data_IF_423824320358
#
_entry.id   IF_423824320358
#
_cell.length_a   1.000
_cell.length_b   1.000
_cell.length_c   1.000
_cell.angle_alpha   90.00
_cell.angle_beta   90.00
_cell.angle_gamma   90.00
#
_symmetry.space_group_name_H-M   'P 1'
#
loop_
_entity.id
_entity.type
_entity.pdbx_description
1 polymer ?
#
# COMPACT_ATOMS: atom_id res chain seq x y z
N UNK A 1 22.93 4.13 6.78
CA UNK A 1 22.74 2.66 6.98
C UNK A 1 22.09 2.27 5.86
N UNK A 2 20.91 2.60 5.31
CA UNK A 2 19.69 2.09 4.86
C UNK A 2 20.38 2.25 3.65
N UNK A 3 20.58 4.06 2.88
CA UNK A 3 21.33 4.19 1.75
C UNK A 3 22.48 3.36 1.24
N UNK A 4 23.33 3.02 2.31
CA UNK A 4 24.43 2.21 1.86
C UNK A 4 23.59 0.47 1.35
N UNK A 5 22.94 0.22 2.14
CA UNK A 5 22.37 -1.29 1.82
C UNK A 5 21.31 -1.04 0.23
N UNK A 6 20.89 0.31 0.36
CA UNK A 6 20.14 0.52 -1.23
C UNK A 6 21.26 0.23 -2.41
N UNK A 7 22.06 1.38 -2.03
CA UNK A 7 23.34 1.25 -3.09
C UNK A 7 24.19 -0.31 -3.16
N UNK A 8 24.15 -1.26 -2.39
CA UNK A 8 25.00 -2.29 -2.53
C UNK A 8 23.61 -3.51 -3.39
N UNK A 9 22.92 -3.15 -3.27
CA UNK A 9 21.79 -4.03 -3.74
C UNK A 9 21.14 -3.73 -5.20
N UNK A 10 21.15 -2.40 -5.53
CA UNK A 10 20.73 -1.92 -6.73
C UNK A 10 21.28 -2.47 -7.95
N UNK A 11 22.69 -3.00 -8.30
CA UNK A 11 23.31 -3.62 -9.20
C UNK A 11 23.12 -5.06 -8.96
N UNK A 12 22.15 -5.54 -8.46
CA UNK A 12 21.82 -7.00 -8.55
C UNK A 12 20.60 -7.10 -9.91
N UNK A 13 20.97 -8.65 -10.44
CA UNK A 13 20.70 -9.08 -11.48
C UNK A 13 18.96 -9.46 -10.92
N UNK A 14 19.08 -10.35 -9.68
CA UNK A 14 17.69 -10.93 -9.54
C UNK A 14 17.57 -10.61 -8.25
N UNK A 15 16.20 -10.99 -7.34
CA UNK A 15 15.61 -10.58 -6.26
C UNK A 15 16.86 -11.47 -5.29
N UNK A 16 16.78 -12.35 -5.63
CA UNK A 16 17.82 -13.66 -4.91
C UNK A 16 19.38 -12.86 -4.43
N UNK A 17 19.56 -11.82 -5.43
CA UNK A 17 21.25 -11.77 -5.52
C UNK A 17 21.21 -10.13 -4.48
N UNK A 18 19.69 -9.59 -4.57
CA UNK A 18 19.86 -8.17 -3.69
C UNK A 18 19.60 -8.85 -2.46
N UNK A 19 18.38 -9.93 -2.15
CA UNK A 19 18.58 -10.13 -0.89
C UNK A 19 19.73 -10.90 -0.10
N UNK A 20 20.30 -11.76 -0.63
CA UNK A 20 22.17 -12.24 -0.34
C UNK A 20 22.73 -11.66 0.17
N UNK A 21 23.18 -10.15 -0.94
CA UNK A 21 23.61 -9.15 -0.44
C UNK A 21 22.80 -8.05 0.56
N UNK A 22 22.23 -7.91 0.95
CA UNK A 22 21.29 -7.21 2.04
C UNK A 22 21.24 -8.39 3.47
N UNK A 23 21.54 -9.48 2.85
CA UNK A 23 21.81 -10.39 4.30
C UNK A 23 23.38 -10.00 4.98
N UNK A 24 24.28 -10.17 3.71
CA UNK A 24 25.52 -9.83 4.38
C UNK A 24 25.90 -8.65 4.40
N UNK A 25 25.41 -7.83 3.80
CA UNK A 25 25.39 -6.09 4.17
C UNK A 25 24.87 -5.76 5.97
N UNK A 26 23.74 -6.53 6.41
CA UNK A 26 22.74 -6.33 7.50
C UNK A 26 23.81 -7.21 8.73
N UNK A 27 24.51 -8.03 8.78
CA UNK A 27 25.25 -9.41 9.38
C UNK A 27 26.68 -8.00 9.41
N UNK A 28 27.40 -7.17 8.78
CA UNK A 28 28.56 -6.53 9.10
C UNK A 28 27.70 -5.23 9.59
N UNK A 29 26.77 -4.87 10.04
CA UNK A 29 25.99 -3.65 10.43
C UNK A 29 25.67 -3.75 11.59
N UNK A 30 25.04 -5.44 11.91
CA UNK A 30 24.32 -5.46 13.35
C UNK A 30 24.67 -5.07 14.74
N UNK A 31 26.35 -4.60 14.69
CA UNK A 31 27.02 -4.51 15.92
C UNK A 31 26.76 -2.74 15.96
N UNK A 32 26.15 -1.96 14.67
CA UNK A 32 25.75 -0.70 14.98
C UNK A 32 24.78 -0.34 15.21
N UNK A 33 23.81 -0.85 14.22
CA UNK A 33 21.87 -1.21 13.72
C UNK A 33 21.43 -1.81 14.62
N UNK A 34 21.75 -2.80 15.91
CA UNK A 34 21.22 -3.71 16.39
C UNK A 34 20.00 -4.36 14.81
N UNK A 35 20.19 -4.11 13.44
CA UNK A 35 19.85 -5.07 12.85
C UNK A 35 20.16 -5.85 11.96
N UNK A 36 19.15 -7.54 11.89
CA UNK A 36 19.78 -8.36 10.78
C UNK A 36 18.66 -9.00 10.36
N UNK A 37 19.25 -9.33 9.02
CA UNK A 37 18.00 -9.92 8.36
C UNK A 37 18.19 -11.56 7.87
N UNK A 38 17.97 -12.53 7.97
CA UNK A 38 18.64 -14.00 7.44
C UNK A 38 17.29 -14.24 6.17
N UNK A 39 18.06 -14.62 5.21
CA UNK A 39 16.64 -15.39 4.58
C UNK A 39 16.68 -17.04 4.66
N UNK A 40 15.90 -17.34 4.66
CA UNK A 40 15.36 -18.81 4.63
C UNK A 40 14.71 -19.44 3.59
N UNK A 41 15.25 -20.33 2.84
CA UNK A 41 14.65 -20.67 1.57
C UNK A 41 13.78 -22.17 1.78
N UNK A 42 12.50 -22.36 1.34
CA UNK A 42 12.12 -23.95 1.18
C UNK A 42 11.66 -23.34 -0.03
N UNK A 43 11.08 -24.90 -0.52
CA UNK A 43 10.82 -25.23 -2.22
C UNK A 43 9.80 -24.34 -2.67
N UNK A 44 9.10 -23.99 -1.92
CA UNK A 44 7.32 -23.74 -2.21
C UNK A 44 7.81 -22.06 -1.64
N UNK A 45 7.79 -21.78 -0.76
CA UNK A 45 8.37 -20.36 0.01
C UNK A 45 9.78 -19.95 0.70
N UNK A 46 9.92 -18.78 0.65
CA UNK A 46 10.88 -17.96 1.60
C UNK A 46 9.92 -17.46 3.13
N UNK A 47 11.10 -17.05 3.83
CA UNK A 47 11.09 -16.60 4.89
C UNK A 47 12.20 -15.63 4.93
N UNK A 48 11.49 -14.38 5.27
CA UNK A 48 12.51 -13.17 5.39
C UNK A 48 12.45 -12.74 6.72
N UNK A 49 13.42 -13.49 7.96
CA UNK A 49 13.51 -12.94 9.28
C UNK A 49 14.20 -12.04 9.37
N UNK A 50 13.36 -11.29 10.41
CA UNK A 50 13.95 -9.92 11.09
C UNK A 50 14.40 -9.69 12.62
N UNK A 51 15.17 -9.62 12.40
CA UNK A 51 15.62 -9.38 14.01
C UNK A 51 16.62 -8.20 14.82
N UNK A 52 15.88 -7.58 15.95
CA UNK A 52 16.49 -6.30 16.14
C UNK A 52 17.04 -6.64 17.83
N UNK A 53 18.11 -6.00 17.99
CA UNK A 53 18.65 -6.19 19.20
C UNK A 53 19.00 -4.62 19.86
N UNK A 54 18.01 -4.09 20.78
CA UNK A 54 18.83 -2.85 21.68
C UNK A 54 20.63 -3.21 21.54
N UNK A 55 21.40 -2.06 21.01
CA UNK A 55 22.82 -1.79 21.20
C UNK A 55 22.79 -0.21 21.67
N UNK A 56 23.89 -0.46 22.24
CA UNK A 56 24.64 0.94 22.90
C UNK A 56 24.39 2.03 22.22
N UNK A 57 24.66 2.17 20.84
CA UNK A 57 24.65 2.91 19.95
C UNK A 57 22.93 3.09 19.54
N UNK A 58 21.77 2.61 19.72
CA UNK A 58 21.17 2.64 19.23
C UNK A 58 20.04 3.28 20.31
N UNK A 59 20.36 2.90 21.39
CA UNK A 59 20.07 3.60 23.02
C UNK A 59 20.42 5.15 22.92
N UNK A 60 21.68 5.60 22.23
CA UNK A 60 21.75 7.33 22.51
C UNK A 60 20.59 7.76 21.31
N UNK A 61 19.93 7.14 20.56
CA UNK A 61 18.89 7.99 19.42
C UNK A 61 17.07 8.00 20.08
N UNK A 62 17.14 6.95 20.72
CA UNK A 62 15.96 6.74 21.42
C UNK A 62 15.91 7.04 22.80
N UNK A 63 14.84 7.77 23.40
CA UNK A 63 14.21 8.04 25.04
C UNK A 63 13.90 6.99 25.62
N UNK A 64 14.91 6.43 27.02
CA UNK A 64 15.10 4.94 27.36
C UNK A 64 13.52 4.74 28.00
N UNK A 65 12.85 5.73 27.88
CA UNK A 65 11.66 5.28 28.31
C UNK A 65 10.87 4.13 27.10
N UNK A 66 11.35 4.52 25.54
CA UNK A 66 10.62 3.95 24.81
C UNK A 66 10.90 2.73 24.51
N UNK A 67 12.08 2.26 25.23
CA UNK A 67 11.89 1.04 25.19
C UNK A 67 11.36 0.29 26.56
N UNK A 68 10.84 0.94 27.50
CA UNK A 68 10.23 0.45 28.76
C UNK A 68 8.28 0.00 28.08
N UNK A 69 7.92 0.49 26.96
CA UNK A 69 7.30 0.63 26.44
C UNK A 69 6.50 -1.16 26.05
N UNK A 70 5.77 -1.86 26.46
CA UNK A 70 5.49 -2.96 25.75
C UNK A 70 5.02 -3.42 24.49
N UNK A 71 4.69 -2.21 23.63
CA UNK A 71 4.42 -2.13 22.18
C UNK A 71 5.80 -1.69 21.46
N UNK A 72 6.82 -1.17 21.82
CA UNK A 72 7.99 -0.26 21.18
C UNK A 72 8.95 -1.75 20.72
N UNK A 73 8.53 -3.14 20.73
CA UNK A 73 9.91 -3.36 20.16
C UNK A 73 9.02 -3.77 19.22
N UNK A 74 7.62 -4.60 19.05
CA UNK A 74 6.26 -5.02 18.44
C UNK A 74 6.71 -3.79 16.86
N UNK A 75 6.71 -2.75 17.20
CA UNK A 75 6.64 -1.66 16.63
C UNK A 75 8.00 -1.91 15.32
N UNK A 76 9.21 -1.64 16.53
CA UNK A 76 9.96 -2.02 15.83
C UNK A 76 9.99 -3.36 14.89
N UNK A 77 10.28 -4.67 15.18
CA UNK A 77 10.11 -5.23 14.15
C UNK A 77 8.94 -5.32 12.96
N UNK A 78 7.99 -4.78 13.25
CA UNK A 78 6.85 -4.77 12.07
C UNK A 78 7.41 -4.00 11.35
N UNK A 79 8.31 -2.57 11.60
CA UNK A 79 8.23 -1.44 10.78
C UNK A 79 9.94 -2.04 10.33
N UNK A 80 10.38 -3.12 10.44
CA UNK A 80 11.64 -3.71 9.77
C UNK A 80 11.24 -4.76 8.64
N UNK A 81 9.84 -5.66 8.98
CA UNK A 81 9.35 -6.49 8.11
C UNK A 81 8.50 -5.13 7.31
N UNK A 82 7.80 -4.02 7.03
CA UNK A 82 7.61 -3.16 6.56
C UNK A 82 8.74 -2.53 5.49
N UNK A 83 9.73 -2.14 6.15
CA UNK A 83 10.82 -1.52 4.95
C UNK A 83 12.03 -2.64 3.86
N UNK A 84 11.87 -3.73 4.62
CA UNK A 84 11.88 -5.21 3.77
C UNK A 84 11.49 -5.15 2.93
N UNK A 85 10.22 -5.38 2.74
CA UNK A 85 9.18 -5.94 2.10
C UNK A 85 8.82 -4.61 1.07
N UNK A 86 8.72 -3.56 1.67
CA UNK A 86 8.81 -1.95 0.48
C UNK A 86 9.99 -2.49 0.07
N UNK A 87 11.38 -2.45 0.18
CA UNK A 87 11.98 -2.15 -0.88
C UNK A 87 12.31 -3.56 -1.55
N UNK A 88 11.99 -4.27 -1.27
CA UNK A 88 11.84 -5.69 -2.45
C UNK A 88 10.89 -5.65 -3.78
N UNK A 89 9.70 -4.82 -2.73
CA UNK A 89 8.66 -4.63 -3.82
C UNK A 89 9.39 -3.59 -4.91
N UNK A 90 9.73 -2.46 -4.12
CA UNK A 90 10.14 -1.16 -5.00
C UNK A 90 11.54 -1.88 -6.14
N UNK A 91 12.04 -2.87 -5.84
CA UNK A 91 13.52 -3.31 -6.51
C UNK A 91 13.04 -4.22 -7.63
N UNK A 92 11.90 -4.52 -7.65
CA UNK A 92 11.07 -5.75 -8.74
C UNK A 92 10.26 -4.66 -9.88
N UNK A 93 9.72 -3.63 -9.36
CA UNK A 93 8.82 -2.59 -9.63
C UNK A 93 7.19 -2.58 -9.43
N UNK A 94 7.02 -3.63 -8.44
CA UNK A 94 5.48 -4.29 -8.27
C UNK A 94 5.14 -4.68 -7.18
N UNK A 95 4.20 -4.80 -6.12
CA UNK A 95 3.86 -4.97 -5.02
C UNK A 95 4.06 -6.63 -4.86
N UNK A 96 4.84 -7.22 -3.85
CA UNK A 96 4.93 -8.81 -3.57
C UNK A 96 4.01 -8.62 -2.36
N UNK A 97 3.07 -10.31 -3.09
CA UNK A 97 2.15 -10.69 -2.36
C UNK A 97 2.93 -11.46 -1.18
N UNK A 98 2.90 -10.99 0.35
CA UNK A 98 3.42 -11.57 1.39
C UNK A 98 2.04 -12.63 1.76
N UNK A 99 2.21 -14.02 2.20
CA UNK A 99 1.55 -14.63 2.50
C UNK A 99 1.17 -15.18 3.98
N UNK A 100 2.02 -14.76 4.86
CA UNK A 100 2.00 -14.54 5.91
C UNK A 100 3.28 -13.49 7.03
N UNK A 101 2.93 -13.02 7.60
CA UNK A 101 3.94 -11.73 8.77
C UNK A 101 3.48 -12.36 9.40
N UNK A 102 4.88 -12.81 10.31
CA UNK A 102 4.73 -12.83 11.88
C UNK A 102 5.97 -11.91 12.82
N UNK A 103 5.23 -11.52 14.03
CA UNK A 103 5.62 -10.64 14.64
C UNK A 103 6.17 -10.86 16.07
N UNK A 104 7.52 -11.22 16.81
CA UNK A 104 8.04 -12.24 17.64
C UNK A 104 7.33 -10.92 19.11
N UNK A 105 6.32 -10.41 19.14
CA UNK A 105 6.42 -9.25 19.79
C UNK A 105 4.64 -9.44 20.68
N UNK A 106 4.14 -8.53 21.24
CA UNK A 106 2.70 -8.24 21.97
C UNK A 106 2.09 -7.68 20.81
N UNK A 107 0.71 -8.09 20.52
CA UNK A 107 -0.30 -7.23 19.99
C UNK A 107 -0.12 -5.68 20.48
N UNK A 108 0.11 -4.51 19.48
CA UNK A 108 0.22 -2.95 20.20
C UNK A 108 -1.19 -2.52 20.53
N UNK A 109 -2.27 -2.73 19.43
CA UNK A 109 -3.75 -2.44 19.42
C UNK A 109 -3.87 -3.28 17.94
N UNK A 110 -5.27 -3.78 18.03
CA UNK A 110 -6.25 -4.20 16.78
C UNK A 110 -6.24 -2.69 16.11
N UNK A 111 -6.15 -1.52 16.06
CA UNK A 111 -5.71 -0.78 14.99
C UNK A 111 -4.60 -0.42 14.49
N UNK A 112 -3.94 -0.56 15.32
CA UNK A 112 -2.54 -0.80 14.83
C UNK A 112 -2.25 -2.37 13.82
N UNK A 113 -2.51 -3.19 14.26
CA UNK A 113 -2.11 -4.15 13.60
C UNK A 113 -3.44 -4.35 12.25
N UNK A 114 -4.14 -3.65 11.74
CA UNK A 114 -5.31 -3.27 10.89
C UNK A 114 -4.48 -2.26 10.16
N UNK A 115 -3.67 -0.72 10.21
CA UNK A 115 -2.95 -0.50 9.76
C UNK A 115 -1.97 -0.97 9.29
N UNK A 116 -1.19 -1.79 9.76
CA UNK A 116 -0.20 -2.91 9.03
C UNK A 116 -0.56 -3.53 7.83
N UNK A 117 -1.79 -4.09 8.15
CA UNK A 117 -2.45 -5.19 7.28
C UNK A 117 -3.07 -4.48 5.90
N UNK A 118 -3.55 -3.10 5.95
CA UNK A 118 -3.71 -2.59 4.74
C UNK A 118 -2.00 -1.87 3.73
N UNK A 119 -1.21 -1.65 4.83
CA UNK A 119 0.21 -1.95 3.95
C UNK A 119 0.36 -2.98 3.50
N UNK A 120 0.67 -3.92 4.69
CA UNK A 120 1.03 -5.54 3.73
C UNK A 120 0.38 -6.46 2.91
N UNK A 121 -0.58 -5.89 2.71
CA UNK A 121 -2.02 -7.00 1.99
C UNK A 121 -1.76 -8.45 3.18
N UNK A 122 -1.10 -8.11 4.17
CA UNK A 122 -1.46 -9.70 5.01
C UNK A 122 -1.72 -8.85 6.49
N UNK A 123 -2.46 -9.54 7.62
CA UNK A 123 -2.56 -9.25 8.82
C UNK A 123 -1.34 -10.25 9.35
N UNK A 124 -0.70 -9.09 10.18
CA UNK A 124 0.41 -9.80 11.38
C UNK A 124 0.22 -10.89 11.86
N UNK A 125 0.87 -11.80 12.31
CA UNK A 125 0.18 -12.68 13.75
C UNK A 125 1.25 -11.80 14.48
N UNK A 126 1.09 -11.42 15.92
CA UNK A 126 1.76 -11.28 17.02
C UNK A 126 1.90 -12.47 18.05
N UNK A 127 3.05 -12.46 18.55
CA UNK A 127 3.15 -12.98 19.53
C UNK A 127 3.72 -14.33 19.19
N UNK A 128 4.12 -14.31 17.82
CA UNK A 128 4.99 -15.36 17.12
C UNK A 128 6.61 -15.78 18.20
N UNK A 129 7.00 -16.47 17.74
CA UNK A 129 8.72 -17.10 18.40
C UNK A 129 9.36 -16.60 17.39
N UNK A 130 9.28 -15.91 16.11
CA UNK A 130 10.23 -14.94 15.30
C UNK A 130 9.26 -14.09 14.33
N UNK A 131 10.26 -13.28 14.16
CA UNK A 131 9.68 -11.74 13.14
C UNK A 131 10.08 -11.93 11.93
N UNK A 132 8.90 -12.56 10.74
CA UNK A 132 9.70 -12.79 9.43
C UNK A 132 7.87 -12.40 8.77
N UNK A 133 8.73 -12.61 7.56
CA UNK A 133 7.75 -12.51 6.45
C UNK A 133 7.99 -13.24 5.51
N UNK A 134 6.78 -14.22 5.11
CA UNK A 134 7.07 -15.41 4.44
C UNK A 134 6.18 -15.25 2.53
N UNK A 135 6.67 -15.20 1.88
CA UNK A 135 6.98 -14.94 0.69
C UNK A 135 6.84 -16.42 -0.19
N UNK A 136 6.49 -16.50 -1.80
CA UNK A 136 6.37 -17.51 -2.86
C UNK A 136 7.56 -16.94 -3.04
N UNK A 137 8.43 -19.08 -2.95
CA UNK A 137 9.89 -18.42 -3.74
C UNK A 137 10.22 -18.25 -4.72
N UNK A 138 9.32 -18.51 -5.95
CA UNK A 138 9.30 -18.00 -7.59
C UNK A 138 10.11 -16.50 -7.25
N UNK A 139 9.47 -15.27 -6.54
CA UNK A 139 9.44 -14.08 -6.42
C UNK A 139 11.33 -13.83 -6.77
N UNK A 140 12.44 -15.08 -5.97
CA UNK A 140 13.44 -14.87 -5.91
C UNK A 140 13.84 -14.33 -7.37
N UNK A 141 13.18 -14.99 -8.11
CA UNK A 141 13.85 -15.12 -9.95
C UNK A 141 13.56 -13.95 -10.79
N UNK A 142 12.18 -12.91 -10.13
CA UNK A 142 12.16 -11.52 -10.32
C UNK A 142 13.31 -11.25 -10.85
N UNK A 143 13.66 -10.01 -11.98
CA UNK A 143 14.40 -8.95 -12.00
C UNK A 143 14.34 -7.73 -11.20
N UNK A 144 15.48 -7.17 -10.95
CA UNK A 144 15.74 -5.75 -10.52
C UNK A 144 14.97 -5.09 -11.67
N UNK A 145 14.38 -4.22 -11.69
CA UNK A 145 13.80 -3.14 -12.85
C UNK A 145 14.30 -1.62 -12.25
N UNK A 146 14.77 -1.37 -11.28
CA UNK A 146 15.16 -0.23 -10.56
C UNK A 146 16.66 -0.21 -11.03
N UNK A 147 17.76 1.37 -11.16
CA UNK A 147 18.77 1.49 -11.46
C UNK A 147 19.01 2.38 -10.58
N UNK A 148 20.87 3.24 -10.73
CA UNK A 148 21.17 4.22 -9.73
C UNK A 148 20.10 5.97 -9.82
N UNK A 149 19.35 5.79 -10.74
CA UNK A 149 19.00 6.93 -11.20
C UNK A 149 17.42 7.19 -10.35
N UNK A 150 16.40 6.25 -10.30
CA UNK A 150 15.47 5.65 -9.72
C UNK A 150 15.65 5.48 -8.01
N UNK A 151 16.91 5.33 -7.67
CA UNK A 151 17.72 5.25 -6.60
C UNK A 151 17.85 6.26 -5.88
N UNK A 152 17.81 7.13 -6.50
CA UNK A 152 18.18 8.87 -5.76
C UNK A 152 16.74 9.25 -5.48
N UNK A 153 15.78 9.28 -6.24
CA UNK A 153 14.53 9.42 -5.94
C UNK A 153 14.18 9.04 -4.72
N UNK A 154 14.18 7.66 -4.87
CA UNK A 154 13.55 7.10 -3.56
C UNK A 154 14.40 6.93 -2.42
N UNK A 155 15.65 7.20 -2.17
CA UNK A 155 15.86 7.86 -1.12
C UNK A 155 15.56 9.07 -0.30
N UNK A 156 15.10 10.05 -1.60
CA UNK A 156 14.67 11.58 -1.27
C UNK A 156 13.39 11.38 -0.72
N UNK A 157 12.43 10.30 -1.18
CA UNK A 157 11.31 10.13 -0.99
C UNK A 157 10.75 8.87 -0.24
N UNK A 158 11.80 8.17 0.69
CA UNK A 158 11.78 6.64 1.01
C UNK A 158 10.88 6.82 2.03
N UNK A 159 10.44 7.38 2.96
CA UNK A 159 9.59 6.88 4.14
C UNK A 159 8.39 6.76 3.33
N UNK A 160 7.95 8.10 2.38
CA UNK A 160 6.70 7.44 1.77
C UNK A 160 7.06 7.26 0.43
N UNK A 161 7.76 6.40 0.06
CA UNK A 161 7.90 5.41 -1.26
C UNK A 161 7.10 4.10 -1.08
N UNK A 162 8.12 3.93 0.41
CA UNK A 162 8.36 2.67 1.24
C UNK A 162 6.47 1.95 1.86
N UNK A 163 5.93 3.26 1.83
CA UNK A 163 4.35 2.87 2.46
C UNK A 163 3.64 2.77 1.57
N UNK A 164 3.87 3.56 -0.14
CA UNK A 164 3.15 3.96 -1.30
C UNK A 164 3.34 2.71 -2.20
N UNK A 165 3.85 1.86 -2.04
CA UNK A 165 4.59 0.78 -2.92
C UNK A 165 3.50 -0.30 -2.81
N UNK A 166 3.19 -0.44 -1.52
CA UNK A 166 1.86 -1.37 -1.22
C UNK A 166 1.16 -0.92 -1.69
N UNK A 167 0.52 0.45 -1.74
CA UNK A 167 -0.63 1.23 -2.53
C UNK A 167 -0.45 1.23 -4.11
N UNK A 168 0.80 0.56 -4.73
CA UNK A 168 1.24 0.78 -6.37
C UNK A 168 -0.51 0.22 -7.31
N UNK A 169 -1.11 0.85 -7.94
CA UNK A 169 -2.21 0.09 -8.37
C UNK A 169 -1.75 -1.32 -8.85
N UNK A 170 -2.26 -1.98 -8.84
CA UNK A 170 -2.22 -3.70 -9.17
C UNK A 170 -2.60 -3.83 -10.73
N UNK A 171 -3.14 -2.48 -11.72
CA UNK A 171 -3.63 -2.45 -12.58
C UNK A 171 -3.72 -0.47 -13.21
N UNK A 172 -3.43 -0.35 -14.73
CA UNK A 172 -3.27 0.61 -14.92
C UNK A 172 -4.84 1.66 -14.51
N UNK A 173 -5.73 1.13 -14.68
CA UNK A 173 -7.26 1.29 -14.44
C UNK A 173 -7.23 1.89 -12.82
N UNK A 174 -6.79 1.46 -12.10
CA UNK A 174 -6.35 1.67 -10.60
C UNK A 174 -5.54 2.87 -10.60
N UNK A 175 -4.38 2.99 -11.16
CA UNK A 175 -3.41 4.08 -11.09
C UNK A 175 -4.56 5.39 -11.84
N UNK A 176 -5.03 5.07 -12.79
CA UNK A 176 -6.30 6.09 -13.21
C UNK A 176 -7.43 6.77 -11.82
N UNK A 177 -8.11 5.81 -11.53
CA UNK A 177 -9.21 6.05 -10.46
C UNK A 177 -7.97 6.54 -9.26
N UNK A 178 -7.26 6.34 -8.48
CA UNK A 178 -6.25 6.76 -7.94
C UNK A 178 -5.82 8.23 -8.47
N UNK A 179 -5.38 8.90 -8.96
CA UNK A 179 -5.27 10.29 -10.14
C UNK A 179 -6.80 10.93 -9.95
N UNK A 180 -7.87 10.35 -10.14
CA UNK A 180 -8.82 11.35 -10.25
C UNK A 180 -9.28 11.63 -9.14
N UNK A 181 -9.04 11.12 -7.84
CA UNK A 181 -9.25 11.62 -6.86
C UNK A 181 -10.35 11.06 -6.11
N UNK A 182 -10.85 12.12 -4.95
CA UNK A 182 -12.16 11.61 -4.51
C UNK A 182 -12.79 12.99 -4.47
N UNK A 183 -13.02 14.01 -4.83
CA UNK A 183 -13.41 15.41 -4.65
C UNK A 183 -13.57 16.21 -6.30
N UNK A 184 -14.79 16.00 -6.97
CA UNK A 184 -14.60 16.70 -8.46
C UNK A 184 -15.51 17.89 -8.35
N UNK A 185 -15.68 18.45 -7.27
CA UNK A 185 -16.32 20.22 -7.01
C UNK A 185 -15.59 21.39 -8.02
N UNK A 186 -14.10 20.67 -7.97
CA UNK A 186 -13.66 21.49 -8.94
C UNK A 186 -13.10 21.04 -10.55
N UNK A 187 -13.64 19.66 -10.55
CA UNK A 187 -13.62 19.35 -11.87
C UNK A 187 -13.23 18.04 -11.59
N UNK A 188 -13.13 17.15 -12.83
CA UNK A 188 -12.25 16.10 -12.46
C UNK A 188 -10.93 16.08 -13.66
N UNK A 189 -9.88 16.01 -13.47
CA UNK A 189 -8.84 15.87 -14.37
C UNK A 189 -8.97 14.87 -15.76
N UNK A 190 -8.42 15.60 -16.61
CA UNK A 190 -8.74 15.03 -18.03
C UNK A 190 -7.73 13.82 -18.54
N UNK A 191 -8.38 13.29 -19.58
CA UNK A 191 -7.46 11.96 -20.09
C UNK A 191 -6.13 12.69 -20.24
N UNK A 192 -6.11 13.48 -21.11
CA UNK A 192 -4.53 13.93 -21.63
C UNK A 192 -3.90 14.02 -19.90
N UNK A 193 -4.52 14.78 -18.90
CA UNK A 193 -3.42 15.44 -17.48
C UNK A 193 -3.46 13.70 -16.95
N UNK A 194 -4.15 12.97 -16.96
CA UNK A 194 -3.85 11.61 -16.37
C UNK A 194 -2.97 11.16 -17.28
N UNK A 195 -2.78 10.75 -18.11
CA UNK A 195 -1.51 10.07 -19.45
C UNK A 195 -0.32 11.12 -18.89
N UNK A 196 -0.23 11.83 -18.81
CA UNK A 196 1.27 13.05 -18.74
C UNK A 196 1.16 12.86 -17.18
N UNK A 197 0.53 12.21 -16.29
CA UNK A 197 0.76 11.75 -14.69
C UNK A 197 1.51 10.49 -14.72
N UNK A 198 1.04 9.74 -15.26
CA UNK A 198 1.47 8.41 -15.55
C UNK A 198 2.43 8.57 -16.48
N UNK A 199 3.13 8.94 -16.69
CA UNK A 199 4.57 9.00 -17.92
C UNK A 199 3.87 8.15 -19.80
N UNK A 200 3.21 8.30 -19.60
CA UNK A 200 2.12 7.81 -20.99
C UNK A 200 1.58 8.74 -21.76
N UNK A 201 2.06 8.38 -23.49
CA UNK A 201 0.55 8.75 -24.44
C UNK A 201 -0.81 8.31 -23.95
N UNK A 202 -1.07 8.93 -24.48
CA UNK A 202 -2.56 8.76 -24.97
C UNK A 202 -3.28 8.18 -25.29
N UNK A 203 -2.11 7.22 -26.48
CA UNK A 203 -2.65 6.12 -27.03
C UNK A 203 -2.14 5.24 -26.35
N UNK A 204 -0.87 4.83 -25.42
CA UNK A 204 -0.46 4.26 -24.47
C UNK A 204 -1.60 3.73 -23.83
N UNK A 205 -1.92 5.03 -22.92
CA UNK A 205 -2.94 5.01 -22.04
C UNK A 205 -3.75 4.01 -22.40
N UNK A 206 -4.92 4.48 -23.50
CA UNK A 206 -6.00 4.29 -24.18
C UNK A 206 -5.94 2.53 -24.46
N UNK A 207 -4.85 2.19 -24.93
CA UNK A 207 -4.17 0.59 -25.49
C UNK A 207 -4.68 -0.12 -24.17
N UNK A 208 -3.72 0.07 -22.67
CA UNK A 208 -3.33 -0.22 -21.43
C UNK A 208 -5.02 -0.51 -21.41
N UNK A 209 -5.54 0.45 -21.00
CA UNK A 209 -6.97 0.20 -20.46
C UNK A 209 -8.11 -0.80 -21.30
N UNK A 210 -7.34 -0.52 -22.19
CA UNK A 210 -8.30 -1.75 -23.43
C UNK A 210 -8.13 -3.12 -22.97
N UNK A 211 -6.62 -3.26 -22.65
CA UNK A 211 -5.83 -4.77 -22.62
C UNK A 211 -6.66 -5.15 -21.17
N UNK A 212 -7.10 -3.76 -20.23
CA UNK A 212 -7.64 -4.46 -18.98
C UNK A 212 -9.26 -4.61 -18.86
N UNK A 213 -9.55 -4.41 -20.47
CA UNK A 213 -11.37 -4.66 -20.69
C UNK A 213 -11.78 -3.80 -20.09
N UNK A 214 -11.40 -2.24 -19.67
CA UNK A 214 -11.54 -1.05 -19.22
C UNK A 214 -11.67 0.36 -20.46
N UNK A 215 -12.20 1.24 -19.80
CA UNK A 215 -11.90 2.62 -20.34
C UNK A 215 -12.34 3.63 -19.27
N UNK A 216 -11.38 4.54 -19.49
CA UNK A 216 -11.49 6.04 -18.69
C UNK A 216 -12.93 6.45 -18.53
N UNK A 217 -13.97 6.59 -18.86
CA UNK A 217 -15.07 6.88 -18.94
C UNK A 217 -16.21 5.80 -17.86
N UNK A 218 -15.41 4.39 -17.76
CA UNK A 218 -15.99 3.50 -17.19
C UNK A 218 -15.60 3.43 -15.62
N UNK A 219 -13.89 3.91 -15.43
CA UNK A 219 -13.44 3.93 -14.40
C UNK A 219 -13.98 5.79 -13.63
N UNK A 220 -14.20 6.48 -14.28
CA UNK A 220 -14.96 7.63 -14.01
C UNK A 220 -16.01 7.33 -13.03
N UNK A 221 -17.05 6.54 -13.85
CA UNK A 221 -18.39 6.20 -13.85
C UNK A 221 -18.38 5.52 -12.17
N UNK A 222 -17.60 4.17 -12.35
CA UNK A 222 -17.71 3.55 -11.33
C UNK A 222 -17.18 4.32 -9.90
N UNK A 223 -15.67 5.03 -9.76
CA UNK A 223 -15.45 5.89 -8.94
C UNK A 223 -16.52 6.83 -8.42
N UNK A 224 -17.53 7.35 -9.21
CA UNK A 224 -18.12 8.52 -8.65
C UNK A 224 -19.26 7.25 -8.18
N UNK A 225 -19.82 6.42 -8.59
CA UNK A 225 -20.97 5.61 -8.10
C UNK A 225 -20.08 5.06 -6.85
N UNK A 226 -18.83 4.23 -6.34
CA UNK A 226 -18.40 4.06 -5.40
C UNK A 226 -18.59 5.47 -4.11
N UNK A 227 -17.77 6.53 -4.58
CA UNK A 227 -17.85 7.93 -3.85
C UNK A 227 -19.87 8.06 -3.51
N UNK A 228 -20.69 8.19 -4.74
CA UNK A 228 -22.10 8.48 -4.20
C UNK A 228 -22.65 7.47 -3.05
N UNK A 229 -22.37 5.65 -2.91
CA UNK A 229 -22.41 5.06 -2.00
C UNK A 229 -21.77 5.71 -0.96
N UNK A 230 -20.64 5.82 -0.74
CA UNK A 230 -19.64 5.95 0.64
C UNK A 230 -20.49 7.43 1.34
N UNK A 231 -20.82 8.51 0.40
CA UNK A 231 -21.76 10.02 0.89
C UNK A 231 -22.87 9.49 1.04
N UNK A 232 -23.81 8.38 0.88
CA UNK A 232 -25.06 8.23 0.90
C UNK A 232 -25.56 7.35 2.11
N UNK A 233 -24.05 6.77 3.06
CA UNK A 233 -24.17 6.51 3.79
C UNK A 233 -24.56 6.95 5.03
N UNK A 234 -23.89 8.38 5.07
CA UNK A 234 -24.37 9.52 5.97
C UNK A 234 -25.87 10.02 5.71
N UNK A 235 -26.62 9.88 6.51
CA UNK A 235 -27.83 10.16 6.68
C UNK A 235 -27.98 12.11 6.78
N UNK A 236 -26.92 12.93 6.93
CA UNK A 236 -27.05 13.84 6.79
C UNK A 236 -26.51 14.94 6.29
N UNK A 237 -26.10 14.02 4.96
CA UNK A 237 -25.33 14.57 4.05
C UNK A 237 -26.44 14.66 3.02
N UNK A 238 -26.73 16.02 2.28
CA UNK A 238 -27.85 16.16 1.38
C UNK A 238 -27.57 16.18 -0.18
N UNK A 239 -28.13 15.26 -0.87
CA UNK A 239 -28.21 14.77 -2.36
C UNK A 239 -27.47 15.90 -2.72
N UNK A 240 -28.02 17.37 -2.81
CA UNK A 240 -27.45 18.46 -3.65
C UNK A 240 -26.05 18.60 -3.23
N UNK A 241 -25.43 18.27 -1.87
CA UNK A 241 -23.80 18.56 -1.57
C UNK A 241 -22.78 16.98 -2.34
N UNK A 242 -24.00 15.72 -2.01
CA UNK A 242 -23.19 14.84 -3.06
C UNK A 242 -23.15 14.93 -4.15
N UNK A 243 -24.14 15.71 -4.99
CA UNK A 243 -24.05 15.71 -6.39
C UNK A 243 -22.95 16.86 -6.70
N UNK A 244 -22.72 17.62 -6.07
CA UNK A 244 -22.20 19.14 -6.24
C UNK A 244 -20.24 18.14 -5.74
N UNK A 245 -20.22 17.79 -4.75
CA UNK A 245 -18.69 17.04 -5.12
C UNK A 245 -18.41 15.53 -5.62
N UNK A 246 -19.67 15.18 -6.39
CA UNK A 246 -19.06 14.15 -7.85
C UNK A 246 -18.90 14.90 -8.49
N UNK A 247 -19.42 15.99 -9.15
CA UNK A 247 -18.71 17.06 -9.92
C UNK A 247 -19.97 16.89 -10.87
N UNK A 248 -21.35 17.27 -10.62
CA UNK A 248 -22.69 17.23 -11.15
C UNK A 248 -22.70 18.77 -11.11
N UNK A 249 -23.78 19.39 -12.33
CA UNK A 249 -24.53 20.54 -11.83
C UNK A 249 -25.23 20.70 -11.44
N UNK A 250 -26.13 19.63 -11.75
CA UNK A 250 -27.69 19.18 -11.14
C UNK A 250 -27.34 18.22 -10.30
N UNK A 251 -28.33 18.05 -9.15
CA UNK A 251 -28.85 17.04 -8.41
C UNK A 251 -29.81 15.81 -8.76
N UNK A 252 -30.60 16.35 -10.04
CA UNK A 252 -31.28 15.67 -11.21
C UNK A 252 -30.37 14.62 -12.31
N UNK A 253 -29.23 14.91 -12.73
CA UNK A 253 -28.64 14.55 -13.47
C UNK A 253 -27.43 13.42 -12.54
N UNK A 254 -27.10 13.87 -11.21
CA UNK A 254 -26.52 13.14 -10.72
C UNK A 254 -28.11 11.79 -10.23
N UNK A 255 -28.95 11.90 -9.96
CA UNK A 255 -30.00 11.25 -9.84
C UNK A 255 -29.83 9.91 -10.68
N UNK A 256 -30.15 10.63 -12.28
CA UNK A 256 -30.08 9.47 -13.29
C UNK A 256 -28.79 8.90 -13.51
N UNK A 257 -27.46 9.20 -13.45
CA UNK A 257 -26.13 8.52 -13.45
C UNK A 257 -26.65 7.41 -12.49
N UNK A 258 -26.82 7.72 -10.99
CA UNK A 258 -27.23 6.69 -10.23
C UNK A 258 -27.54 5.47 -9.95
N UNK A 259 -29.00 6.10 -10.65
CA UNK A 259 -30.30 5.08 -11.12
C UNK A 259 -29.43 3.94 -12.05
N UNK A 260 -28.59 4.40 -13.37
CA UNK A 260 -27.83 4.17 -14.26
C UNK A 260 -26.78 3.09 -13.91
N UNK A 261 -26.13 3.47 -12.86
CA UNK A 261 -25.06 2.33 -12.25
C UNK A 261 -25.49 1.62 -11.18
N UNK A 262 -26.54 2.04 -10.26
CA UNK A 262 -27.09 0.72 -9.48
C UNK A 262 -28.20 0.01 -9.61
N UNK A 263 -29.17 0.71 -10.16
CA UNK A 263 -30.87 0.03 -10.34
C UNK A 263 -31.42 1.18 -9.68
N UNK A 264 -31.10 1.81 -8.49
CA UNK A 264 -31.74 2.60 -7.75
C UNK A 264 -31.90 4.19 -7.58
N UNK A 265 -32.64 4.80 -7.13
CA UNK A 265 -32.51 5.95 -7.02
C UNK A 265 -31.51 6.34 -5.35
N UNK A 266 -30.54 7.28 -5.52
CA UNK A 266 -30.23 7.53 -4.48
C UNK A 266 -30.56 7.65 -2.92
N UNK A 267 -31.99 8.07 -2.81
CA UNK A 267 -33.13 8.04 -1.45
C UNK A 267 -33.60 6.77 -1.24
N UNK A 268 -33.40 5.79 -2.21
CA UNK A 268 -33.97 4.50 -2.40
C UNK A 268 -32.82 3.86 -1.37
N UNK A 269 -31.54 4.23 -2.39
CA UNK A 269 -30.13 3.85 -1.90
C UNK A 269 -30.17 3.88 -0.48
N UNK A 270 -30.00 5.00 0.00
CA UNK A 270 -30.34 5.56 1.45
C UNK A 270 -30.86 4.91 2.37
N UNK A 271 -32.42 5.00 2.33
CA UNK A 271 -33.42 4.23 3.07
C UNK A 271 -32.91 2.28 3.24
N UNK A 272 -32.54 1.89 2.65
CA UNK A 272 -31.84 0.30 2.66
C UNK A 272 -30.80 0.65 3.53
N UNK A 273 -30.00 1.35 3.55
CA UNK A 273 -28.63 0.70 3.89
C UNK A 273 -29.33 1.43 5.33
N UNK A 274 -29.65 2.63 5.91
CA UNK A 274 -29.71 3.27 7.04
C UNK A 274 -30.70 2.29 7.89
N UNK A 275 -31.64 1.38 7.18
CA UNK A 275 -32.66 0.88 8.16
C UNK A 275 -31.52 -0.74 8.57
N UNK A 276 -30.86 -1.07 7.76
CA UNK A 276 -29.93 -1.79 7.83
C UNK A 276 -28.96 -1.87 9.33
N UNK A 277 -28.54 -0.86 9.53
CA UNK A 277 -27.51 -0.33 10.44
C UNK A 277 -28.39 -0.45 11.54
N UNK A 278 -29.83 0.03 12.44
CA UNK A 278 -30.89 -0.09 13.61
C UNK A 278 -30.85 -1.50 13.52
N UNK A 279 -30.66 -2.23 12.82
CA UNK A 279 -30.93 -3.57 13.10
C UNK A 279 -30.22 -4.45 13.59
N UNK A 280 -28.56 -4.12 13.88
CA UNK A 280 -27.60 -5.48 14.13
C UNK A 280 -27.22 -4.64 15.38
N UNK A 281 -28.04 -3.36 16.06
CA UNK A 281 -27.47 -2.88 17.04
C UNK A 281 -28.99 -3.11 18.37
N UNK A 282 -29.75 -4.43 18.18
CA UNK A 282 -30.82 -4.37 18.82
C UNK A 282 -30.62 -6.28 19.67
#
# INVERSE_FOLDING_TARGET
AFEMLCRAVIGSATLREALEKAQRFSHVLEPVTGNKVILEEHVEYIRLHFYWTASDVTTLFAPPHWYRSTGAEAVTLTSGLLIWHGLASWLVGHPIKADAACVAGPTVSDGYAEAVASVMAVRPRFDALQTYLQIESSVLEYRIVQNYESLQDFLDETVLQLIQIEQRPASVGEAVKRLLGTDFSKGMPGFSDIAARLHLSESSLRRRLLDEETSFQVLKDELRCDLAKHYLSDSEVKLGDIAERLGFTEPSSFGRSFRQWTGMTPSAWREQFTTKSTATSG
#
